data_IF_198717467249
#
_entry.id   IF_198717467249
#
_cell.length_a   1.000
_cell.length_b   1.000
_cell.length_c   1.000
_cell.angle_alpha   90.00
_cell.angle_beta   90.00
_cell.angle_gamma   90.00
#
_symmetry.space_group_name_H-M   'P 1'
#
loop_
_entity.id
_entity.type
_entity.pdbx_description
1 polymer ?
#
# COMPACT_ATOMS: atom_id res chain seq x y z
N UNK A 1 19.37 10.43 17.13
CA UNK A 1 20.41 11.03 15.81
C UNK A 1 19.27 11.39 14.88
N UNK A 2 19.51 12.17 14.00
CA UNK A 2 18.33 12.92 13.39
C UNK A 2 17.91 11.33 12.21
N UNK A 3 16.74 11.52 11.85
CA UNK A 3 16.05 10.67 11.17
C UNK A 3 16.21 11.04 9.39
N UNK A 4 16.11 10.20 8.49
CA UNK A 4 16.74 10.69 7.25
C UNK A 4 15.46 10.20 6.55
N UNK A 5 15.18 11.20 5.20
CA UNK A 5 14.11 10.88 4.58
C UNK A 5 14.89 10.97 3.29
N UNK A 6 14.07 10.47 2.53
CA UNK A 6 14.35 10.33 0.60
C UNK A 6 13.21 10.33 0.36
N UNK A 7 13.27 11.33 -0.17
CA UNK A 7 11.78 11.45 -1.69
C UNK A 7 12.30 11.82 -3.75
N UNK A 8 11.79 10.92 -3.79
CA UNK A 8 11.88 10.63 -4.75
C UNK A 8 10.57 10.88 -6.05
N UNK A 9 10.45 12.10 -6.57
CA UNK A 9 9.26 12.97 -7.53
C UNK A 9 9.57 13.13 -8.38
N UNK A 10 9.38 13.40 -9.72
CA UNK A 10 9.58 13.55 -11.25
C UNK A 10 8.96 14.90 -11.59
N UNK A 11 8.21 15.38 -10.57
CA UNK A 11 6.97 16.33 -10.98
C UNK A 11 6.89 17.81 -9.88
N UNK A 12 8.21 17.44 -8.73
CA UNK A 12 8.71 18.36 -7.98
C UNK A 12 7.71 18.94 -6.80
N UNK A 13 6.41 18.91 -7.31
CA UNK A 13 5.40 19.24 -6.40
C UNK A 13 4.98 18.59 -4.71
N UNK A 14 5.47 17.28 -5.44
CA UNK A 14 5.10 16.67 -3.76
C UNK A 14 6.24 16.72 -3.04
N UNK A 15 7.56 16.57 -3.93
CA UNK A 15 9.02 16.57 -3.34
C UNK A 15 9.19 18.00 -2.83
N UNK A 16 9.10 19.46 -3.05
CA UNK A 16 9.54 20.67 -2.70
C UNK A 16 8.38 20.87 -1.44
N UNK A 17 6.86 20.66 -1.42
CA UNK A 17 6.34 20.72 -0.64
C UNK A 17 6.35 19.72 0.70
N UNK A 18 7.13 18.16 0.81
CA UNK A 18 7.43 17.72 1.62
C UNK A 18 8.66 18.05 2.31
N UNK A 19 9.28 18.76 1.63
CA UNK A 19 11.08 18.99 1.79
C UNK A 19 10.54 20.03 2.99
N UNK A 20 10.06 21.39 2.33
CA UNK A 20 9.98 22.19 3.08
C UNK A 20 9.23 21.90 4.69
N UNK A 21 7.73 20.87 4.22
CA UNK A 21 7.20 20.80 6.15
C UNK A 21 8.39 19.70 6.68
N UNK A 22 8.99 18.84 6.35
CA UNK A 22 10.02 17.86 7.07
C UNK A 22 11.27 18.25 7.51
N UNK A 23 11.92 19.16 6.45
CA UNK A 23 13.03 20.10 6.96
C UNK A 23 13.01 20.94 8.01
N UNK A 24 11.49 21.38 7.92
CA UNK A 24 10.92 22.63 9.46
C UNK A 24 11.51 21.79 10.75
N UNK A 25 10.71 20.81 10.47
CA UNK A 25 10.06 19.59 11.86
C UNK A 25 11.71 19.47 11.99
N UNK A 26 12.54 18.95 11.38
CA UNK A 26 14.41 18.69 11.67
C UNK A 26 14.42 17.50 11.53
N UNK A 27 14.10 16.75 9.98
CA UNK A 27 14.07 15.79 9.70
C UNK A 27 15.49 16.37 8.51
N UNK A 28 16.24 14.48 7.92
CA UNK A 28 17.43 15.15 7.36
C UNK A 28 16.65 14.83 5.73
N UNK A 29 16.41 15.84 4.86
CA UNK A 29 15.40 15.48 3.86
C UNK A 29 16.64 15.66 2.45
N UNK A 30 16.50 14.34 1.79
CA UNK A 30 17.55 13.91 0.40
C UNK A 30 16.47 13.87 -0.49
N UNK A 31 16.35 14.39 -1.66
CA UNK A 31 15.52 14.20 -2.76
C UNK A 31 16.30 13.41 -4.08
N UNK A 32 15.54 12.94 -5.22
CA UNK A 32 15.46 12.32 -5.92
C UNK A 32 14.23 12.32 -7.35
N UNK A 33 15.15 12.80 -8.78
CA UNK A 33 14.07 13.05 -9.66
C UNK A 33 13.58 11.29 -10.44
N UNK A 34 14.54 10.52 -10.32
CA UNK A 34 13.99 9.25 -10.89
C UNK A 34 14.95 8.19 -10.34
N UNK A 35 14.09 6.83 -10.29
CA UNK A 35 14.91 5.07 -9.26
C UNK A 35 16.01 5.29 -9.78
N UNK A 36 17.14 5.74 -11.33
CA UNK A 36 18.11 5.67 -10.83
C UNK A 36 18.92 6.49 -10.11
N UNK A 37 18.57 7.97 -9.94
CA UNK A 37 19.16 8.50 -9.11
C UNK A 37 19.05 8.68 -7.89
N UNK A 38 17.52 7.83 -7.22
CA UNK A 38 17.81 7.15 -5.88
C UNK A 38 18.70 5.84 -5.49
N UNK A 39 18.98 5.29 -6.74
CA UNK A 39 20.09 4.18 -6.19
C UNK A 39 21.31 4.92 -5.70
N UNK A 40 21.90 5.27 -6.93
CA UNK A 40 23.23 6.59 -6.78
C UNK A 40 23.30 7.36 -5.67
N UNK A 41 22.08 7.31 -4.72
CA UNK A 41 22.49 8.51 -3.30
C UNK A 41 22.94 7.75 -1.84
N UNK A 42 23.33 6.54 -2.13
CA UNK A 42 23.58 5.28 -1.20
C UNK A 42 22.23 4.90 -0.44
N UNK A 43 22.38 3.38 -0.23
CA UNK A 43 21.57 2.17 -0.43
C UNK A 43 20.44 2.91 0.51
N UNK A 44 19.16 2.86 -0.21
CA UNK A 44 17.88 2.58 0.30
C UNK A 44 17.06 2.45 1.93
N UNK A 45 18.09 1.95 2.02
CA UNK A 45 18.58 1.26 3.53
C UNK A 45 19.03 1.94 4.36
N UNK A 46 19.55 3.40 4.09
CA UNK A 46 20.09 4.29 4.76
C UNK A 46 19.21 4.93 5.65
N UNK A 47 17.92 4.94 4.38
CA UNK A 47 16.91 6.37 4.94
C UNK A 47 15.68 5.39 6.26
N UNK A 48 15.61 5.78 7.12
CA UNK A 48 14.37 5.99 7.65
C UNK A 48 13.04 5.72 7.23
N UNK A 49 12.73 6.73 6.26
CA UNK A 49 11.30 6.78 5.94
C UNK A 49 12.27 6.93 3.93
N UNK A 50 11.30 6.47 2.99
CA UNK A 50 12.00 6.55 1.28
C UNK A 50 9.93 6.75 0.79
N UNK A 51 10.06 7.74 0.35
CA UNK A 51 8.54 8.33 -0.13
C UNK A 51 8.90 8.87 -1.94
N UNK A 52 7.86 7.40 -2.62
CA UNK A 52 7.82 7.61 -4.44
C UNK A 52 7.02 7.78 -4.64
N UNK A 53 6.97 9.21 -5.52
CA UNK A 53 5.71 9.08 -6.42
C UNK A 53 6.56 9.42 -8.09
N UNK A 54 6.48 8.48 -9.08
CA UNK A 54 6.55 8.56 -10.26
C UNK A 54 6.06 7.62 -11.18
N UNK A 55 6.12 8.40 -12.57
CA UNK A 55 5.14 8.35 -13.43
C UNK A 55 6.25 6.98 -14.58
N UNK A 56 5.22 6.25 -15.35
CA UNK A 56 5.91 5.74 -16.17
C UNK A 56 7.04 4.76 -16.26
N UNK A 57 8.39 5.08 -17.37
CA UNK A 57 9.11 4.41 -17.56
C UNK A 57 10.22 4.94 -16.04
N UNK A 58 10.20 5.83 -15.31
CA UNK A 58 10.93 6.73 -14.33
C UNK A 58 10.45 6.10 -12.89
N UNK A 59 9.20 5.34 -13.11
CA UNK A 59 8.94 4.18 -11.60
C UNK A 59 9.51 2.75 -12.12
N UNK A 60 9.28 2.04 -13.47
CA UNK A 60 9.25 1.37 -14.01
C UNK A 60 10.23 1.03 -15.26
N UNK A 61 11.45 1.29 -15.40
CA UNK A 61 12.52 1.21 -16.53
C UNK A 61 12.34 -0.03 -17.47
N UNK A 62 12.52 0.52 -18.62
CA UNK A 62 12.30 -0.73 -19.74
C UNK A 62 12.89 -1.78 -19.51
N UNK A 63 14.72 -1.74 -19.41
CA UNK A 63 15.11 -2.67 -19.24
C UNK A 63 15.52 -3.07 -17.39
N UNK A 64 15.10 -4.48 -17.37
CA UNK A 64 15.49 -5.16 -16.37
C UNK A 64 17.18 -4.74 -15.63
N UNK A 65 17.04 -4.07 -14.79
CA UNK A 65 18.45 -3.82 -13.87
C UNK A 65 18.35 -4.69 -13.08
N UNK A 66 19.25 -5.82 -12.46
CA UNK A 66 19.78 -6.58 -11.15
C UNK A 66 19.33 -5.78 -10.30
N UNK A 67 18.44 -5.60 -9.96
CA UNK A 67 17.83 -4.57 -8.61
C UNK A 67 17.66 -5.27 -6.72
N UNK A 68 18.01 -4.70 -6.43
CA UNK A 68 18.39 -5.56 -4.99
C UNK A 68 16.57 -5.36 -4.41
N UNK A 69 16.39 -6.87 -4.18
CA UNK A 69 14.88 -6.78 -4.03
C UNK A 69 14.99 -6.02 -2.55
N UNK A 70 15.51 -5.88 -2.33
CA UNK A 70 15.09 -5.03 -0.49
C UNK A 70 15.50 -3.18 -1.14
N UNK A 71 15.21 -3.00 -2.06
CA UNK A 71 14.97 -1.48 -2.33
C UNK A 71 13.53 -1.07 -2.23
N UNK A 72 13.53 0.06 -0.85
CA UNK A 72 12.37 0.83 -0.41
C UNK A 72 11.74 1.82 -1.69
N UNK A 73 11.75 1.46 -3.23
CA UNK A 73 11.51 1.84 -4.54
C UNK A 73 9.91 1.00 -4.78
N UNK A 74 9.31 1.37 -5.39
CA UNK A 74 7.98 0.29 -5.81
C UNK A 74 8.50 -0.54 -7.29
N UNK A 75 7.85 -1.71 -7.19
CA UNK A 75 8.01 -3.20 -7.43
C UNK A 75 7.61 -3.22 -8.49
N UNK A 76 8.30 -4.15 -9.51
CA UNK A 76 7.17 -4.69 -10.87
C UNK A 76 6.55 -6.07 -10.43
N UNK A 77 4.84 -6.00 -10.55
CA UNK A 77 4.57 -7.47 -10.35
C UNK A 77 3.81 -8.28 -11.66
N UNK A 78 4.72 -8.97 -11.97
CA UNK A 78 3.50 -10.10 -13.06
C UNK A 78 4.56 -9.18 -14.39
N UNK A 79 3.79 -10.11 -15.43
CA UNK A 79 3.97 -9.62 -16.94
C UNK A 79 3.15 -9.11 -17.89
N UNK A 80 2.80 -8.40 -17.07
CA UNK A 80 1.43 -7.22 -17.77
C UNK A 80 1.46 -5.63 -17.36
N UNK A 81 2.70 -5.55 -17.32
CA UNK A 81 2.73 -3.85 -17.40
C UNK A 81 2.78 -3.27 -18.52
N UNK A 82 2.38 -3.69 -20.03
CA UNK A 82 3.15 -4.26 -21.30
C UNK A 82 2.60 -2.63 -22.02
N UNK A 83 1.34 -1.84 -21.59
CA UNK A 83 1.36 -0.57 -22.25
C UNK A 83 -0.05 0.39 -21.72
N UNK A 84 0.04 0.63 -20.70
CA UNK A 84 -0.70 1.85 -19.89
C UNK A 84 0.24 2.88 -19.31
N UNK A 85 -0.50 3.82 -19.37
CA UNK A 85 0.32 5.18 -18.37
C UNK A 85 0.32 4.58 -16.74
N UNK A 86 1.74 4.23 -16.50
CA UNK A 86 1.36 3.62 -14.61
C UNK A 86 2.26 4.69 -13.61
N UNK A 87 1.47 4.91 -12.80
CA UNK A 87 1.92 5.98 -11.92
C UNK A 87 1.73 5.21 -10.84
N UNK A 88 3.21 5.35 -10.41
CA UNK A 88 3.52 4.37 -9.20
C UNK A 88 3.54 4.83 -7.95
N UNK A 89 2.95 5.09 -6.69
CA UNK A 89 3.00 5.96 -5.58
C UNK A 89 3.85 4.76 -4.38
N UNK A 90 4.79 5.07 -3.56
CA UNK A 90 5.34 4.39 -2.54
C UNK A 90 5.39 4.84 -1.08
N UNK A 91 5.43 4.49 -0.32
CA UNK A 91 5.81 4.77 1.27
C UNK A 91 6.68 3.68 1.66
N UNK A 92 7.92 3.39 2.25
CA UNK A 92 8.46 3.08 2.87
C UNK A 92 9.32 3.18 3.83
N UNK A 93 9.00 2.47 4.84
CA UNK A 93 9.22 2.46 6.25
C UNK A 93 9.71 1.64 7.06
N UNK A 94 10.79 0.62 6.59
CA UNK A 94 11.12 -0.53 6.77
C UNK A 94 12.23 -0.40 8.47
N UNK A 95 13.21 0.65 7.94
CA UNK A 95 14.13 1.27 9.03
C UNK A 95 13.67 1.69 9.88
N UNK A 96 12.74 2.30 10.05
CA UNK A 96 12.15 3.59 10.52
C UNK A 96 12.47 3.38 12.17
N UNK A 97 13.42 3.54 13.00
CA UNK A 97 13.74 3.11 14.17
C UNK A 97 13.21 1.94 15.42
N UNK A 98 13.80 0.55 14.91
CA UNK A 98 13.49 -0.70 15.41
C UNK A 98 13.80 -0.22 17.24
N UNK A 99 14.77 0.50 17.53
CA UNK A 99 15.06 0.77 19.15
C UNK A 99 14.15 1.79 19.61
N UNK A 100 13.90 2.71 19.14
CA UNK A 100 12.64 3.68 20.41
C UNK A 100 11.79 3.76 18.97
N UNK A 101 11.10 2.85 18.78
CA UNK A 101 9.92 3.06 18.09
C UNK A 101 8.79 3.94 18.35
N UNK A 102 8.28 5.24 17.93
CA UNK A 102 7.78 5.80 18.01
C UNK A 102 6.44 5.84 17.07
N UNK A 103 5.15 5.86 17.45
CA UNK A 103 4.23 4.99 16.64
C UNK A 103 3.46 6.30 16.35
N UNK A 104 3.00 7.27 17.04
CA UNK A 104 2.55 8.37 16.85
C UNK A 104 3.43 9.29 15.78
N UNK A 105 4.44 9.57 16.19
CA UNK A 105 5.82 9.70 15.09
C UNK A 105 5.40 9.41 13.45
N UNK A 106 5.36 8.02 13.42
CA UNK A 106 5.07 7.11 12.04
C UNK A 106 3.73 7.84 11.80
N UNK A 107 2.95 7.70 12.00
CA UNK A 107 1.74 8.18 12.10
C UNK A 107 1.04 9.83 11.31
N UNK A 108 1.81 10.57 12.24
CA UNK A 108 2.11 12.08 11.85
C UNK A 108 2.39 12.07 10.48
N UNK A 109 3.68 11.39 10.35
CA UNK A 109 4.75 11.57 9.03
C UNK A 109 3.56 10.48 7.80
N UNK A 110 3.00 9.64 7.90
CA UNK A 110 1.86 8.88 7.21
C UNK A 110 0.62 10.09 6.82
N UNK A 111 0.01 10.69 7.80
CA UNK A 111 -0.90 11.48 7.66
C UNK A 111 -0.41 12.79 6.73
N UNK A 112 0.20 13.45 6.90
CA UNK A 112 1.23 14.43 6.88
C UNK A 112 1.44 13.96 4.74
N UNK A 113 1.94 12.81 4.57
CA UNK A 113 2.47 11.82 3.57
C UNK A 113 1.07 12.05 2.40
N UNK A 114 0.43 11.45 2.56
CA UNK A 114 -1.16 11.10 2.51
C UNK A 114 -1.93 12.65 2.28
N UNK A 115 -1.96 13.27 2.98
CA UNK A 115 -2.64 14.51 2.69
C UNK A 115 -2.04 15.45 1.98
N UNK A 116 -1.17 15.80 1.58
CA UNK A 116 -0.06 16.53 0.54
C UNK A 116 -0.43 15.61 -0.38
N UNK A 117 -0.01 13.78 -0.76
CA UNK A 117 -0.44 13.27 -1.85
C UNK A 117 -1.88 13.33 -2.46
N UNK A 118 -3.24 13.84 -1.49
CA UNK A 118 -4.31 13.74 -2.18
C UNK A 118 -4.50 15.25 -2.83
N UNK A 119 -4.11 16.21 -2.33
CA UNK A 119 -4.34 17.87 -2.49
C UNK A 119 -3.28 17.68 -4.12
N UNK A 120 -1.92 16.98 -4.05
CA UNK A 120 -1.45 17.05 -5.24
C UNK A 120 -1.80 16.11 -6.56
N UNK A 121 -2.35 15.49 -6.26
CA UNK A 121 -2.63 14.38 -7.46
C UNK A 121 -4.06 14.88 -8.05
N UNK A 122 -4.59 15.78 -7.62
CA UNK A 122 -5.90 16.26 -7.79
C UNK A 122 -6.18 16.91 -8.84
N UNK A 123 -5.35 17.67 -9.34
CA UNK A 123 -5.58 18.31 -10.48
C UNK A 123 -5.20 18.40 -12.14
N UNK A 124 -5.93 16.83 -12.28
CA UNK A 124 -5.46 16.63 -14.02
C UNK A 124 -6.84 15.56 -14.14
N UNK A 125 -7.68 15.82 -15.17
CA UNK A 125 -8.73 14.98 -15.69
C UNK A 125 -8.41 13.82 -16.39
N UNK A 126 -6.94 13.01 -16.28
CA UNK A 126 -6.08 12.56 -16.74
C UNK A 126 -6.10 10.81 -15.77
N UNK A 127 -6.74 11.15 -14.20
CA UNK A 127 -6.90 10.24 -13.56
C UNK A 127 -7.73 8.99 -14.31
N UNK A 128 -8.36 9.20 -14.60
CA UNK A 128 -9.51 8.19 -15.35
C UNK A 128 -8.50 7.24 -16.32
N UNK A 129 -7.55 7.50 -16.94
CA UNK A 129 -7.08 6.42 -17.76
C UNK A 129 -5.42 5.67 -17.49
N UNK A 130 -5.10 5.84 -16.28
CA UNK A 130 -4.05 5.83 -15.24
C UNK A 130 -4.42 4.15 -14.70
N UNK A 131 -3.56 3.46 -14.98
CA UNK A 131 -2.93 2.26 -14.10
C UNK A 131 -2.18 2.99 -12.64
N UNK A 132 -2.93 3.34 -10.94
CA UNK A 132 -2.00 3.39 -10.09
C UNK A 132 -1.64 2.35 -9.39
N UNK A 133 -0.49 2.28 -9.38
CA UNK A 133 -0.14 1.41 -7.96
C UNK A 133 0.59 1.57 -6.62
N UNK A 134 0.23 1.87 -5.93
CA UNK A 134 0.10 2.48 -4.57
C UNK A 134 1.24 1.07 -3.42
N UNK A 135 2.04 1.46 -2.83
CA UNK A 135 2.92 0.44 -1.58
C UNK A 135 3.22 1.21 -0.23
N UNK A 136 2.64 0.54 0.66
CA UNK A 136 2.83 1.08 1.75
C UNK A 136 3.66 -0.19 2.47
N UNK A 137 4.90 -0.06 3.02
CA UNK A 137 6.01 -0.90 3.68
C UNK A 137 6.16 -0.06 4.77
N UNK A 138 5.55 -0.58 6.52
CA UNK A 138 6.19 -0.13 7.29
C UNK A 138 5.79 -1.54 8.74
N UNK A 139 6.32 -0.61 9.67
CA UNK A 139 6.32 -1.50 11.13
C UNK A 139 4.48 -1.75 11.33
N UNK A 140 4.90 -2.90 11.99
CA UNK A 140 3.26 -3.66 12.55
C UNK A 140 2.64 -2.66 13.24
N UNK A 141 2.34 -1.51 12.71
CA UNK A 141 1.47 -0.77 13.54
C UNK A 141 -0.20 0.05 13.23
N UNK A 142 -1.00 -0.55 13.95
CA UNK A 142 -2.40 -0.01 13.76
C UNK A 142 -2.92 0.89 13.71
N UNK A 143 -2.48 2.01 14.47
CA UNK A 143 -2.21 3.49 14.32
C UNK A 143 -2.69 3.78 12.61
N UNK A 144 -1.69 3.16 11.95
CA UNK A 144 -1.73 3.85 10.18
C UNK A 144 -3.00 3.45 9.53
N UNK A 145 -3.91 2.63 10.26
CA UNK A 145 -4.75 1.74 9.90
C UNK A 145 -5.24 2.92 9.01
N UNK A 146 -6.06 3.84 9.91
CA UNK A 146 -7.30 4.61 9.38
C UNK A 146 -6.67 5.39 8.39
N UNK A 147 -5.55 6.44 8.29
CA UNK A 147 -4.66 7.10 7.67
C UNK A 147 -4.45 6.54 6.29
N UNK A 148 -4.50 4.83 6.30
CA UNK A 148 -4.46 4.30 5.03
C UNK A 148 -5.21 3.85 4.13
N UNK A 149 -6.40 3.20 4.94
CA UNK A 149 -7.37 3.11 4.55
C UNK A 149 -8.15 4.05 3.69
N UNK A 150 -8.41 5.12 4.58
CA UNK A 150 -9.07 6.45 3.73
C UNK A 150 -8.33 6.77 2.45
N UNK A 151 -7.27 7.03 2.71
CA UNK A 151 -6.55 7.05 1.22
C UNK A 151 -7.22 6.03 -0.12
N UNK A 152 -6.44 5.19 0.51
CA UNK A 152 -7.02 4.00 -0.48
C UNK A 152 -8.36 3.97 -0.57
N UNK A 153 -9.50 4.47 -0.07
CA UNK A 153 -10.97 4.35 -0.28
C UNK A 153 -11.29 5.62 -1.34
N UNK A 154 -10.77 6.84 -0.93
CA UNK A 154 -10.71 8.12 -1.96
C UNK A 154 -10.21 7.67 -3.33
N UNK A 155 -8.98 6.71 -3.26
CA UNK A 155 -8.45 6.77 -4.48
C UNK A 155 -9.11 5.53 -5.42
N UNK A 156 -9.81 5.00 -4.63
CA UNK A 156 -10.67 4.33 -5.69
C UNK A 156 -11.69 4.51 -6.04
N UNK A 157 -12.61 5.10 -5.49
CA UNK A 157 -13.46 6.22 -5.76
C UNK A 157 -12.98 6.98 -6.54
N UNK A 158 -12.38 7.88 -6.85
CA UNK A 158 -11.84 8.45 -7.58
C UNK A 158 -11.09 8.07 -8.86
N UNK A 159 -10.79 6.91 -9.11
CA UNK A 159 -10.32 6.26 -10.37
C UNK A 159 -11.58 5.94 -10.69
N UNK A 160 -13.31 5.47 -10.06
CA UNK A 160 -14.25 5.29 -10.38
C UNK A 160 -14.48 3.60 -10.21
N UNK A 161 -13.91 2.89 -9.94
CA UNK A 161 -14.12 1.00 -9.43
C UNK A 161 -15.26 1.09 -8.94
N UNK A 162 -15.28 1.56 -7.97
CA UNK A 162 -16.92 1.26 -7.31
C UNK A 162 -17.22 2.37 -6.35
N UNK A 163 -18.27 2.93 -6.17
CA UNK A 163 -19.08 2.98 -5.70
C UNK A 163 -18.63 2.99 -3.92
N UNK A 164 -17.67 3.89 -3.47
CA UNK A 164 -17.34 3.13 -2.14
C UNK A 164 -18.47 3.95 -0.98
N UNK A 165 -19.32 4.83 -1.01
CA UNK A 165 -20.34 5.07 -0.27
C UNK A 165 -21.31 3.75 -0.44
N UNK A 166 -21.52 2.50 -0.80
CA UNK A 166 -22.50 1.71 -1.27
C UNK A 166 -21.93 0.56 -0.99
N UNK A 167 -20.73 0.25 -0.88
CA UNK A 167 -19.81 -1.04 -1.21
C UNK A 167 -19.09 -1.11 0.68
N UNK A 168 -19.22 -2.42 0.50
CA UNK A 168 -18.70 -2.92 1.99
C UNK A 168 -16.86 -3.00 1.98
N UNK A 169 -16.40 -2.77 0.63
CA UNK A 169 -14.71 -2.47 0.67
C UNK A 169 -14.19 -1.76 2.20
N UNK A 170 -14.59 -1.23 2.47
CA UNK A 170 -13.79 -0.75 3.60
C UNK A 170 -13.76 -1.62 4.55
N UNK A 171 -15.04 -2.45 4.58
CA UNK A 171 -14.55 -3.41 5.62
C UNK A 171 -13.79 -4.35 5.68
N UNK A 172 -14.02 -4.84 4.20
CA UNK A 172 -13.04 -6.00 4.04
C UNK A 172 -12.02 -5.87 3.93
N UNK A 173 -11.74 -4.43 3.55
CA UNK A 173 -9.88 -3.68 3.70
C UNK A 173 -9.46 -3.26 5.25
N UNK A 174 -10.57 -3.31 6.14
CA UNK A 174 -10.08 -2.92 7.49
C UNK A 174 -10.13 -4.44 8.60
N UNK A 175 -10.78 -5.42 7.80
CA UNK A 175 -10.69 -7.00 8.07
C UNK A 175 -9.37 -7.37 8.06
N UNK A 176 -8.65 -7.35 6.59
CA UNK A 176 -7.49 -7.69 5.64
C UNK A 176 -6.24 -7.01 6.29
N UNK A 177 -6.48 -5.47 7.29
CA UNK A 177 -5.54 -5.07 7.57
C UNK A 177 -5.06 -5.61 9.46
N UNK A 178 -6.44 -5.52 9.69
CA UNK A 178 -6.49 -6.39 10.96
C UNK A 178 -5.93 -7.63 10.95
N UNK A 179 -5.93 -8.58 10.43
CA UNK A 179 -5.48 -9.65 10.10
C UNK A 179 -4.09 -10.17 10.03
N UNK A 180 -3.60 -9.06 9.28
CA UNK A 180 -1.84 -8.80 8.53
C UNK A 180 -1.41 -8.37 10.18
N UNK A 181 -1.78 -7.18 11.11
CA UNK A 181 -1.50 -6.98 12.33
C UNK A 181 -1.66 -7.71 13.07
N UNK A 182 -3.03 -7.69 13.51
CA UNK A 182 -3.24 -8.56 14.86
C UNK A 182 -2.80 -9.93 15.15
N UNK A 183 -2.95 -10.58 13.65
CA UNK A 183 -3.20 -11.86 14.10
C UNK A 183 -2.16 -12.54 13.14
N UNK A 184 -1.59 -12.38 12.31
CA UNK A 184 -0.08 -12.29 11.87
C UNK A 184 0.95 -11.87 12.64
N UNK A 185 0.91 -10.62 12.28
CA UNK A 185 2.25 -9.65 13.27
C UNK A 185 2.08 -9.98 14.57
N UNK A 186 1.30 -10.00 14.98
CA UNK A 186 0.54 -10.31 16.86
C UNK A 186 1.20 -8.73 17.67
N UNK A 187 0.64 -7.79 16.58
CA UNK A 187 0.97 -6.28 17.04
C UNK A 187 3.22 -6.11 17.73
N UNK A 188 3.29 -7.33 16.68
CA UNK A 188 4.96 -7.05 16.86
C UNK A 188 5.46 -5.60 15.92
N UNK A 189 6.04 -4.39 16.69
CA UNK A 189 6.44 -3.41 15.93
C UNK A 189 8.23 -3.66 15.10
N UNK A 190 8.58 -5.00 15.57
CA UNK A 190 9.53 -5.05 14.73
C UNK A 190 9.50 -5.81 13.31
N UNK A 191 8.31 -6.53 13.14
CA UNK A 191 7.70 -6.97 12.02
C UNK A 191 7.69 -6.28 11.02
N UNK A 192 7.06 -6.15 9.46
CA UNK A 192 6.84 -5.34 8.66
C UNK A 192 5.47 -5.82 8.15
N UNK A 193 4.56 -4.96 7.80
CA UNK A 193 3.51 -4.93 7.11
C UNK A 193 3.08 -4.56 5.85
N UNK A 194 3.05 -5.21 4.57
CA UNK A 194 3.43 -4.52 3.34
C UNK A 194 2.04 -4.58 2.35
N UNK A 195 1.74 -3.84 2.23
CA UNK A 195 0.17 -3.28 1.33
C UNK A 195 0.61 -2.73 -0.18
N UNK A 196 -0.03 -3.52 -1.38
CA UNK A 196 -0.19 -2.51 -2.35
C UNK A 196 -1.28 -2.51 -2.71
N UNK A 197 -1.94 -1.60 -3.40
CA UNK A 197 -3.19 -1.64 -4.33
C UNK A 197 -2.68 -0.87 -5.34
N UNK A 198 -3.47 -1.87 -6.64
CA UNK A 198 -3.39 -1.61 -7.78
C UNK A 198 -4.91 -1.14 -8.51
N UNK A 199 -4.73 -0.09 -8.69
CA UNK A 199 -6.22 0.55 -9.17
C UNK A 199 -6.14 0.86 -11.08
N UNK A 200 -7.80 0.74 -11.08
CA UNK A 200 -7.29 1.04 -12.80
C UNK A 200 -9.24 0.95 -12.81
N UNK A 201 -9.46 1.67 -14.41
CA UNK A 201 -11.00 1.96 -14.37
C UNK A 201 -11.52 0.61 -14.35
N UNK A 202 -11.10 -0.69 -14.35
CA UNK A 202 -11.70 -1.99 -14.39
C UNK A 202 -11.76 -2.38 -13.06
N UNK A 203 -10.78 -2.44 -12.22
CA UNK A 203 -10.76 -3.49 -10.98
C UNK A 203 -9.54 -2.71 -9.82
N UNK A 204 -10.14 -3.08 -9.00
CA UNK A 204 -8.75 -2.45 -7.81
C UNK A 204 -8.97 -3.70 -7.15
N UNK A 205 -7.49 -3.74 -7.20
CA UNK A 205 -6.98 -5.24 -6.63
C UNK A 205 -6.09 -4.56 -5.30
N UNK A 206 -5.97 -5.36 -4.14
CA UNK A 206 -5.26 -5.45 -2.98
C UNK A 206 -4.37 -6.01 -2.55
N UNK A 207 -2.97 -5.97 -2.39
CA UNK A 207 -2.38 -7.18 -1.89
C UNK A 207 -1.73 -6.93 -0.29
N UNK A 208 -2.06 -7.52 0.85
CA UNK A 208 -1.84 -7.38 2.16
C UNK A 208 -0.82 -8.42 2.63
N UNK A 209 0.27 -8.31 3.00
CA UNK A 209 1.23 -9.48 3.54
C UNK A 209 2.12 -8.99 4.72
N UNK A 210 1.77 -9.96 5.74
CA UNK A 210 2.40 -9.43 7.30
C UNK A 210 3.48 -11.06 6.79
N UNK A 211 4.51 -10.57 8.22
CA UNK A 211 5.49 -11.57 8.51
C UNK A 211 5.24 -12.35 9.76
N UNK A 212 3.76 -13.17 9.82
CA UNK A 212 3.56 -13.86 10.97
C UNK A 212 3.23 -15.78 10.00
N UNK A 213 3.56 -16.12 11.09
CA UNK A 213 3.69 -17.39 10.66
C UNK A 213 2.64 -18.05 9.64
N UNK A 214 1.59 -17.32 9.41
CA UNK A 214 0.37 -17.49 8.50
C UNK A 214 -0.75 -18.17 8.91
N UNK A 215 -1.41 -19.00 8.28
CA UNK A 215 -2.84 -19.78 8.84
C UNK A 215 -2.90 -21.01 7.24
N UNK A 216 -3.63 -22.46 7.77
CA UNK A 216 -3.90 -22.23 6.99
C UNK A 216 -5.56 -22.42 6.52
N UNK A 217 -5.84 -21.77 5.26
CA UNK A 217 -7.38 -20.91 4.77
C UNK A 217 -8.10 -22.26 4.92
N UNK A 218 -7.90 -23.37 4.88
CA UNK A 218 -8.72 -24.02 4.21
C UNK A 218 -9.31 -25.05 5.25
N UNK A 219 -8.39 -24.91 6.77
CA UNK A 219 -8.46 -25.08 8.28
C UNK A 219 -9.86 -24.32 8.60
N UNK A 220 -10.35 -23.39 7.60
CA UNK A 220 -11.46 -21.90 8.01
C UNK A 220 -12.61 -22.92 8.00
N UNK A 221 -13.58 -23.00 8.98
CA UNK A 221 -15.01 -23.42 9.13
C UNK A 221 -15.82 -23.05 8.03
N UNK A 222 -16.24 -23.59 7.56
CA UNK A 222 -17.76 -23.24 6.73
C UNK A 222 -18.50 -22.24 6.98
N UNK A 223 -18.29 -20.62 6.64
CA UNK A 223 -19.26 -19.62 8.27
C UNK A 223 -20.53 -19.66 7.42
N UNK A 224 -20.88 -20.48 6.05
CA UNK A 224 -22.89 -20.71 6.25
C UNK A 224 -23.09 -21.71 6.94
N UNK A 225 -22.35 -22.47 7.79
CA UNK A 225 -22.83 -23.83 8.65
C UNK A 225 -23.00 -23.04 10.10
N UNK A 226 -24.53 -22.96 10.29
CA UNK A 226 -25.23 -22.74 11.25
C UNK A 226 -24.51 -22.90 12.82
N UNK A 227 -23.76 -23.75 12.78
CA UNK A 227 -23.00 -23.97 14.08
C UNK A 227 -21.73 -22.97 14.46
N UNK A 228 -21.27 -22.59 12.99
CA UNK A 228 -20.26 -21.58 13.02
C UNK A 228 -20.51 -19.90 13.09
N UNK A 229 -21.58 -20.33 12.71
CA UNK A 229 -22.49 -18.69 12.73
C UNK A 229 -22.41 -17.72 13.94
N UNK A 230 -22.26 -18.08 14.79
CA UNK A 230 -22.11 -17.81 16.40
C UNK A 230 -20.48 -17.89 17.12
N UNK A 231 -19.64 -18.41 16.71
CA UNK A 231 -18.57 -18.05 16.56
C UNK A 231 -17.86 -16.74 16.42
N UNK A 232 -16.90 -16.00 17.31
CA UNK A 232 -16.46 -14.59 16.88
C UNK A 232 -15.02 -14.98 16.07
N UNK A 233 -14.58 -16.16 16.02
CA UNK A 233 -13.44 -15.95 15.21
C UNK A 233 -13.49 -16.67 13.46
N UNK A 234 -12.88 -15.82 12.76
CA UNK A 234 -13.04 -16.58 11.45
C UNK A 234 -14.38 -15.80 10.73
N UNK A 235 -14.92 -14.52 11.35
CA UNK A 235 -15.93 -14.28 10.23
C UNK A 235 -15.27 -13.32 9.21
N UNK A 236 -14.00 -13.00 9.76
CA UNK A 236 -13.02 -11.58 8.79
C UNK A 236 -13.25 -12.53 7.21
N UNK A 237 -12.78 -13.75 7.66
CA UNK A 237 -12.35 -14.24 6.05
C UNK A 237 -13.88 -14.31 5.41
N UNK A 238 -14.75 -14.82 6.19
CA UNK A 238 -16.06 -14.51 4.70
C UNK A 238 -16.33 -13.41 4.79
N UNK A 239 -16.47 -12.06 5.40
CA UNK A 239 -16.86 -10.70 4.75
C UNK A 239 -15.72 -10.68 3.95
N UNK A 240 -14.70 -10.45 4.03
CA UNK A 240 -13.22 -10.68 3.06
C UNK A 240 -14.04 -11.21 1.47
N UNK A 241 -15.08 -12.58 1.31
CA UNK A 241 -15.22 -13.09 0.48
C UNK A 241 -16.57 -13.20 0.21
N UNK A 242 -17.49 -12.46 1.04
CA UNK A 242 -18.41 -12.01 0.60
C UNK A 242 -18.64 -10.36 -0.79
N UNK A 243 -17.59 -9.54 0.31
CA UNK A 243 -16.80 -8.08 -0.49
C UNK A 243 -16.59 -8.15 -2.24
N UNK A 244 -15.41 -8.76 -2.02
CA UNK A 244 -14.40 -9.19 -3.32
C UNK A 244 -14.77 -10.16 -4.01
N UNK A 245 -14.69 -9.90 -5.42
CA UNK A 245 -14.99 -11.09 -6.35
C UNK A 245 -14.26 -11.86 -6.58
N UNK A 246 -12.82 -11.69 -6.21
CA UNK A 246 -11.83 -12.80 -6.63
C UNK A 246 -11.02 -12.32 -4.91
N UNK A 247 -10.39 -13.61 -4.26
CA UNK A 247 -9.85 -13.69 -2.50
C UNK A 247 -9.02 -15.10 -2.94
N UNK A 248 -7.40 -14.65 -2.81
CA UNK A 248 -6.44 -15.66 -2.67
C UNK A 248 -5.21 -15.25 -1.68
N UNK A 249 -5.29 -16.38 -0.99
CA UNK A 249 -3.82 -16.56 0.07
C UNK A 249 -3.03 -17.32 -0.69
N UNK A 250 -1.24 -17.13 -0.01
CA UNK A 250 -0.15 -17.91 -0.31
C UNK A 250 -0.34 -19.49 0.16
N UNK A 251 0.62 -19.84 -0.12
CA UNK A 251 0.54 -20.91 0.68
C UNK A 251 0.51 -21.22 1.76
N UNK A 252 1.65 -20.23 2.53
CA UNK A 252 1.74 -20.00 3.92
C UNK A 252 0.32 -19.30 4.44
N UNK A 253 -0.56 -19.11 3.71
CA UNK A 253 -1.55 -17.78 4.30
C UNK A 253 -0.92 -16.81 5.00
N UNK A 254 -0.06 -16.43 4.64
CA UNK A 254 0.11 -14.14 5.51
C UNK A 254 0.23 -13.49 4.35
N UNK A 255 0.10 -13.70 3.15
CA UNK A 255 0.14 -12.90 1.70
C UNK A 255 -1.77 -13.05 1.31
N UNK A 256 -2.52 -11.98 1.63
CA UNK A 256 -3.75 -11.45 0.81
C UNK A 256 -4.14 -10.72 -0.29
N UNK A 257 -4.15 -11.34 -1.37
CA UNK A 257 -4.69 -10.98 -2.30
C UNK A 257 -5.85 -10.90 -3.06
N UNK A 258 -6.62 -9.81 -2.83
CA UNK A 258 -8.31 -9.79 -3.51
C UNK A 258 -8.10 -8.85 -4.20
N UNK A 259 -9.84 -8.76 -5.11
CA UNK A 259 -9.62 -8.19 -6.57
C UNK A 259 -11.46 -7.53 -6.21
N UNK A 260 -11.54 -6.64 -6.52
CA UNK A 260 -12.24 -6.28 -6.95
C UNK A 260 -13.12 -5.20 -8.30
N UNK A 261 -14.11 -6.06 -8.93
CA UNK A 261 -14.20 -4.91 -10.02
C UNK A 261 -15.34 -4.15 -10.52
N UNK A 262 -15.18 -3.52 -11.50
CA UNK A 262 -16.46 -2.63 -11.72
C UNK A 262 -17.58 -3.77 -12.49
N UNK A 263 -18.65 -3.12 -12.02
CA UNK A 263 -19.86 -3.73 -12.68
C UNK A 263 -20.19 -3.83 -14.44
N UNK A 264 -19.51 -3.14 -14.84
CA UNK A 264 -19.33 -3.55 -16.42
C UNK A 264 -18.67 -4.63 -16.64
N UNK A 265 -17.32 -5.31 -15.92
CA UNK A 265 -16.66 -6.37 -15.69
C UNK A 265 -16.94 -7.43 -15.47
N UNK A 266 -18.20 -7.27 -14.18
CA UNK A 266 -18.99 -8.36 -14.08
C UNK A 266 -20.15 -9.51 -14.74
N UNK A 267 -20.60 -8.00 -15.68
CA UNK A 267 -21.40 -8.73 -16.48
C UNK A 267 -20.95 -9.79 -17.90
N UNK A 268 -19.77 -9.33 -18.22
CA UNK A 268 -19.39 -10.55 -19.28
C UNK A 268 -18.37 -12.07 -19.02
N UNK A 269 -18.88 -12.19 -17.96
CA UNK A 269 -18.47 -13.15 -17.61
C UNK A 269 -19.92 -14.78 -17.09
#
# INVERSE_FOLDING_TARGET
MQKKILIVDDHDDLKSALTKVFSKIGYFVKTAESRKEAIELDQTSDFDLVITDLDGDKAFPKKETEEPADTCLPTKNGEEFSRSFVKAFKICATNFQRENFDEAELKDLFETILNYKAQFVDKTNTVKHIREKIEFEFPSAISLMHSILDYLMKRVEKVGVVDTENSNLFIALDEAFVNAIKHGNKFDANKIVRISAEVSKTEARFTIEDEGEGFDVNSIPDPTDPENLFKASGRGVLIIHNVMDEVRYNERGNRLEMVKKTEAEKSDR
#
